data_IF_839065450651
#
_entry.id   IF_839065450651
#
_cell.length_a   1.000
_cell.length_b   1.000
_cell.length_c   1.000
_cell.angle_alpha   90.00
_cell.angle_beta   90.00
_cell.angle_gamma   90.00
#
_symmetry.space_group_name_H-M   'P 1'
#
loop_
_entity.id
_entity.type
_entity.pdbx_description
1 polymer ?
#
# COMPACT_ATOMS: atom_id res chain seq x y z
N UNK A 1 16.55 5.14 -9.05
CA UNK A 1 17.51 4.58 -8.55
C UNK A 1 16.40 3.48 -7.20
N UNK A 2 15.72 4.23 -6.20
CA UNK A 2 14.96 3.56 -5.11
C UNK A 2 13.90 2.93 -5.72
N UNK A 3 13.17 3.10 -6.49
CA UNK A 3 11.52 2.83 -7.11
C UNK A 3 12.07 1.90 -7.67
N UNK A 4 13.16 1.94 -8.79
CA UNK A 4 13.49 0.45 -9.67
C UNK A 4 13.48 -0.81 -8.33
N UNK A 5 14.49 -0.63 -7.67
CA UNK A 5 14.89 -2.02 -6.79
C UNK A 5 13.87 -2.22 -6.05
N UNK A 6 12.96 -1.42 -5.63
CA UNK A 6 11.64 -1.27 -4.80
C UNK A 6 10.34 -2.72 -5.88
N UNK A 7 10.14 -2.49 -7.25
CA UNK A 7 9.69 -2.93 -8.14
C UNK A 7 10.81 -4.25 -8.84
N UNK A 8 11.56 -4.47 -8.72
CA UNK A 8 12.46 -5.58 -9.05
C UNK A 8 12.24 -6.59 -7.65
N UNK A 9 12.20 -6.10 -6.00
CA UNK A 9 11.78 -6.84 -5.29
C UNK A 9 10.76 -7.39 -5.25
N UNK A 10 9.41 -6.50 -5.80
CA UNK A 10 7.95 -6.51 -5.83
C UNK A 10 7.72 -7.75 -6.80
N UNK A 11 8.52 -7.92 -7.67
CA UNK A 11 8.67 -8.58 -9.30
C UNK A 11 9.00 -10.28 -8.93
N UNK A 12 10.05 -10.26 -7.79
CA UNK A 12 10.50 -11.58 -7.49
C UNK A 12 9.67 -11.89 -6.44
N UNK A 13 9.15 -11.52 -5.60
CA UNK A 13 7.99 -12.04 -5.08
C UNK A 13 6.26 -12.54 -5.40
N UNK A 14 6.09 -11.50 -6.70
CA UNK A 14 5.27 -12.22 -7.55
C UNK A 14 5.33 -13.26 -8.41
N UNK A 15 6.91 -13.41 -8.69
CA UNK A 15 7.19 -14.71 -9.28
C UNK A 15 6.98 -15.86 -8.32
N UNK A 16 7.81 -15.86 -7.20
CA UNK A 16 7.78 -17.15 -6.17
C UNK A 16 6.35 -17.44 -5.84
N UNK A 17 5.28 -16.65 -5.65
CA UNK A 17 3.88 -16.36 -5.46
C UNK A 17 3.15 -17.35 -6.43
N UNK A 18 3.44 -16.82 -8.08
CA UNK A 18 2.87 -17.74 -9.20
C UNK A 18 3.74 -19.13 -9.59
N UNK A 19 4.65 -19.14 -8.86
CA UNK A 19 5.91 -20.63 -9.63
C UNK A 19 5.03 -21.75 -8.30
N UNK A 20 4.37 -20.84 -6.72
CA UNK A 20 4.34 -21.73 -6.29
C UNK A 20 2.81 -22.37 -6.09
N UNK A 21 1.86 -21.17 -5.95
CA UNK A 21 0.16 -21.23 -6.38
C UNK A 21 -0.24 -20.81 -7.79
N UNK A 22 0.44 -20.82 -8.99
CA UNK A 22 -0.04 -21.14 -10.11
C UNK A 22 -0.31 -19.09 -10.44
N UNK A 23 -0.98 -18.94 -11.73
CA UNK A 23 -1.26 -17.52 -12.24
C UNK A 23 -2.32 -17.11 -11.66
N UNK A 24 -2.70 -16.54 -10.19
CA UNK A 24 -3.56 -16.57 -10.07
C UNK A 24 -3.94 -15.47 -9.23
N UNK A 25 -4.86 -14.41 -8.93
CA UNK A 25 -4.98 -13.33 -8.54
C UNK A 25 -4.50 -13.15 -7.04
N UNK A 26 -4.48 -14.43 -6.22
CA UNK A 26 -4.09 -14.26 -5.01
C UNK A 26 -2.62 -14.50 -5.02
N UNK A 27 -2.16 -14.79 -5.29
CA UNK A 27 -0.17 -14.72 -6.15
C UNK A 27 -0.12 -13.51 -5.70
N UNK A 28 -0.90 -12.07 -6.73
CA UNK A 28 -0.74 -11.09 -6.31
C UNK A 28 -0.64 -10.06 -5.25
N UNK A 29 -1.80 -10.72 -4.54
CA UNK A 29 -2.60 -10.49 -3.14
C UNK A 29 -1.23 -11.00 -2.53
N UNK A 30 -0.69 -12.02 -2.36
CA UNK A 30 0.07 -12.41 -1.18
C UNK A 30 1.40 -11.44 -1.56
N UNK A 31 1.76 -11.78 -2.87
CA UNK A 31 3.04 -10.75 -3.07
C UNK A 31 3.66 -9.65 -2.85
N UNK A 32 2.11 -8.74 -2.64
CA UNK A 32 2.35 -7.55 -2.29
C UNK A 32 2.11 -7.39 -0.62
N UNK A 33 1.03 -8.06 -0.09
CA UNK A 33 0.64 -8.01 1.88
C UNK A 33 1.65 -8.46 2.64
N UNK A 34 2.55 -9.60 2.26
CA UNK A 34 3.61 -9.96 3.24
C UNK A 34 4.93 -8.85 3.00
N UNK A 35 5.47 -8.90 1.80
CA UNK A 35 6.38 -7.63 2.54
C UNK A 35 5.91 -6.36 2.54
N UNK A 36 5.00 -5.69 2.23
CA UNK A 36 3.64 -4.59 2.49
C UNK A 36 3.78 -4.45 3.76
N UNK A 37 3.21 -5.51 4.46
CA UNK A 37 2.62 -5.56 5.64
C UNK A 37 3.86 -5.95 7.21
N UNK A 38 5.16 -6.61 6.57
CA UNK A 38 6.12 -6.84 7.31
C UNK A 38 6.40 -5.04 7.50
N UNK A 39 6.80 -4.14 6.07
CA UNK A 39 7.15 -3.24 6.74
C UNK A 39 6.29 -2.05 7.59
N UNK A 40 5.35 -2.14 7.26
CA UNK A 40 4.18 -1.47 7.28
C UNK A 40 4.02 -1.66 8.92
N UNK A 41 4.29 -3.09 9.71
CA UNK A 41 4.01 -3.55 11.01
C UNK A 41 5.20 -2.79 11.92
N UNK A 42 6.62 -2.92 11.17
CA UNK A 42 7.87 -2.24 11.70
C UNK A 42 7.89 -0.68 12.00
N UNK A 43 7.54 -0.19 11.28
CA UNK A 43 7.13 1.16 11.04
C UNK A 43 6.26 1.81 11.86
N UNK A 44 5.18 1.00 12.30
CA UNK A 44 4.46 1.19 13.18
C UNK A 44 4.59 0.95 14.42
N UNK A 45 5.32 0.04 14.90
CA UNK A 45 6.26 0.01 16.03
C UNK A 45 6.97 0.95 16.27
N UNK A 46 7.84 1.62 15.53
CA UNK A 46 8.66 2.44 15.48
C UNK A 46 8.04 3.46 15.92
N UNK A 47 6.92 3.55 15.44
CA UNK A 47 6.11 5.43 15.37
C UNK A 47 5.44 5.02 16.66
N UNK A 48 5.40 4.13 17.16
CA UNK A 48 4.52 3.63 18.80
C UNK A 48 5.59 3.80 20.11
N UNK A 49 6.88 3.39 19.69
CA UNK A 49 7.79 4.03 20.44
C UNK A 49 8.30 5.10 20.81
N UNK A 50 8.11 5.64 19.19
CA UNK A 50 8.99 7.32 19.82
C UNK A 50 7.37 8.35 20.16
N UNK A 51 6.62 7.50 20.62
CA UNK A 51 5.85 8.45 21.71
C UNK A 51 6.48 9.30 22.70
N UNK A 52 6.39 10.34 23.29
CA UNK A 52 6.21 10.65 24.73
C UNK A 52 5.77 10.29 25.93
N UNK A 53 6.94 10.16 26.84
CA UNK A 53 6.58 9.33 27.67
C UNK A 53 5.77 10.33 28.59
N UNK A 54 5.66 11.38 28.39
CA UNK A 54 4.83 12.19 29.55
C UNK A 54 3.32 12.12 29.75
N UNK A 55 2.93 12.15 28.38
CA UNK A 55 1.31 12.01 28.93
C UNK A 55 0.89 10.91 29.25
N UNK A 56 2.03 9.96 29.02
CA UNK A 56 1.58 8.26 28.84
C UNK A 56 1.72 8.06 30.69
N UNK A 57 2.89 8.64 31.34
CA UNK A 57 2.89 8.63 33.04
C UNK A 57 1.85 9.58 33.12
N UNK A 58 1.78 10.62 33.17
CA UNK A 58 -0.06 11.19 33.11
C UNK A 58 -0.98 10.19 33.22
N UNK A 59 -1.23 9.62 32.33
CA UNK A 59 -2.82 8.87 31.99
C UNK A 59 -2.38 7.44 33.61
N UNK A 60 -0.70 7.15 33.77
CA UNK A 60 -0.54 6.23 34.51
C UNK A 60 -0.61 6.77 35.91
N UNK A 61 -0.48 7.46 36.49
CA UNK A 61 -0.79 8.25 37.49
C UNK A 61 -2.59 8.63 37.89
N UNK A 62 -3.01 9.00 37.06
CA UNK A 62 -4.52 8.87 36.97
C UNK A 62 -5.17 8.04 37.15
N UNK A 63 -4.44 6.53 36.87
CA UNK A 63 -5.20 5.10 37.23
C UNK A 63 -5.88 4.23 35.73
N UNK A 64 -4.85 5.04 34.75
CA UNK A 64 -5.36 4.11 34.07
C UNK A 64 -4.61 2.68 33.48
N UNK A 65 -5.57 1.43 33.27
CA UNK A 65 -5.07 0.69 33.11
C UNK A 65 -4.03 0.47 31.64
N UNK A 66 -3.16 -0.17 31.42
CA UNK A 66 -2.19 -0.65 30.18
C UNK A 66 -3.09 -0.54 28.62
N UNK A 67 -4.47 -1.07 28.92
CA UNK A 67 -4.70 -1.43 27.60
C UNK A 67 -6.10 0.38 27.71
N UNK A 68 -6.30 1.40 28.19
CA UNK A 68 -6.23 2.59 28.58
C UNK A 68 -5.48 3.62 27.75
N UNK A 69 -4.14 3.13 28.51
CA UNK A 69 -2.93 3.74 28.35
C UNK A 69 -2.45 3.48 26.35
N UNK A 70 -3.05 2.46 26.31
CA UNK A 70 -2.57 2.03 24.29
C UNK A 70 -3.50 3.08 23.61
N UNK A 71 -4.97 2.54 24.04
CA UNK A 71 -5.97 3.45 23.07
C UNK A 71 -5.90 4.94 23.18
N UNK A 72 -5.97 6.26 24.46
CA UNK A 72 -6.38 7.02 25.30
C UNK A 72 -4.88 7.63 25.21
N UNK A 73 -3.70 7.05 24.93
CA UNK A 73 -2.03 7.45 25.35
C UNK A 73 -1.68 7.41 23.92
N UNK A 74 -0.55 6.28 23.44
CA UNK A 74 0.00 6.08 22.41
C UNK A 74 -1.01 6.35 20.98
N UNK A 75 -2.18 5.36 20.92
CA UNK A 75 -2.72 5.66 19.71
C UNK A 75 -3.24 7.01 19.07
N UNK A 76 -3.64 8.19 19.85
CA UNK A 76 -4.35 9.57 18.72
C UNK A 76 -3.35 9.87 18.94
N UNK A 77 -1.63 10.24 19.61
CA UNK A 77 -0.81 10.82 19.60
C UNK A 77 -0.36 10.57 17.74
N UNK A 78 -0.18 9.15 17.95
CA UNK A 78 0.63 8.32 16.63
C UNK A 78 -0.39 8.33 15.23
N UNK A 79 -1.62 8.38 15.09
CA UNK A 79 -2.83 8.18 14.70
C UNK A 79 -2.86 9.09 13.36
N UNK A 80 -2.55 10.37 13.23
CA UNK A 80 -2.62 10.77 12.33
C UNK A 80 -1.29 10.54 11.18
N UNK A 81 -0.06 10.15 11.72
CA UNK A 81 1.24 9.58 11.34
C UNK A 81 1.39 8.05 10.79
N UNK A 82 0.29 7.87 11.39
CA UNK A 82 -0.03 5.96 11.13
C UNK A 82 -1.17 6.10 9.62
N UNK A 83 -2.03 6.36 9.92
CA UNK A 83 -2.67 7.16 8.68
C UNK A 83 -2.38 7.43 7.36
N UNK A 84 -1.22 8.34 7.68
CA UNK A 84 -0.78 9.20 6.55
C UNK A 84 0.21 8.73 5.70
N UNK A 85 1.46 7.58 6.56
CA UNK A 85 2.05 7.18 6.37
C UNK A 85 1.31 5.28 5.31
N UNK A 86 0.17 4.87 6.19
CA UNK A 86 -0.47 3.91 5.55
C UNK A 86 -1.14 4.24 4.20
N UNK A 87 -2.06 5.41 4.03
CA UNK A 87 -2.47 6.13 2.56
C UNK A 87 -1.33 6.42 1.83
N UNK A 88 -0.06 6.95 1.72
CA UNK A 88 1.42 6.57 1.34
C UNK A 88 1.50 5.46 0.67
N UNK A 89 1.35 4.54 1.72
CA UNK A 89 2.00 3.19 1.26
C UNK A 89 0.99 2.26 0.09
N UNK A 90 -0.52 2.89 0.47
CA UNK A 90 -1.74 2.05 -0.05
C UNK A 90 -1.55 2.07 -1.78
N UNK A 91 -1.10 4.08 -1.60
CA UNK A 91 -0.59 4.16 -3.04
C UNK A 91 -0.10 3.68 -3.73
N UNK A 92 1.24 3.89 -3.36
CA UNK A 92 2.70 2.63 -3.68
C UNK A 92 2.16 1.46 -3.73
N UNK A 93 1.43 0.63 -3.23
CA UNK A 93 0.65 -1.11 -3.53
C UNK A 93 -0.46 -0.52 -4.94
N UNK A 94 -0.92 0.35 -4.94
CA UNK A 94 -2.14 0.07 -5.99
C UNK A 94 -0.91 0.53 -7.39
N UNK A 95 0.13 1.13 -7.41
CA UNK A 95 0.54 1.39 -8.72
C UNK A 95 1.71 0.49 -9.01
N UNK A 96 2.11 -0.38 -7.88
CA UNK A 96 2.52 -1.55 -7.92
C UNK A 96 1.65 -2.84 -8.73
N UNK A 97 0.76 -3.09 -8.45
CA UNK A 97 -0.36 -4.06 -8.86
C UNK A 97 -0.39 -3.89 -10.17
N UNK A 98 -0.73 -2.44 -10.71
CA UNK A 98 -0.70 -2.08 -12.55
C UNK A 98 0.58 -2.36 -12.97
N UNK A 99 1.93 -2.83 -12.30
CA UNK A 99 2.97 -3.55 -13.20
C UNK A 99 2.76 -5.03 -12.85
N UNK A 100 2.11 -5.43 -11.69
CA UNK A 100 2.14 -6.66 -11.85
C UNK A 100 0.80 -7.61 -12.81
N UNK A 101 -0.44 -6.17 -13.31
CA UNK A 101 -1.11 -7.07 -13.94
C UNK A 101 -0.12 -7.37 -15.35
N UNK A 102 0.65 -6.55 -15.85
CA UNK A 102 1.45 -6.96 -17.22
C UNK A 102 2.19 -8.45 -16.96
N UNK A 103 2.33 -9.00 -15.95
CA UNK A 103 2.79 -10.36 -15.36
C UNK A 103 1.93 -11.21 -15.70
N UNK A 104 0.50 -11.64 -16.59
CA UNK A 104 -0.06 -12.57 -16.83
C UNK A 104 -1.24 -12.71 -15.63
N UNK A 105 -1.50 -12.24 -14.27
CA UNK A 105 -2.38 -12.01 -13.11
C UNK A 105 -3.36 -11.99 -13.03
N UNK A 106 -4.01 -11.52 -14.57
CA UNK A 106 -5.00 -10.74 -14.82
C UNK A 106 -5.30 -9.61 -14.47
N UNK A 107 -6.13 -8.44 -14.80
CA UNK A 107 -6.44 -6.96 -14.83
C UNK A 107 -6.22 -6.17 -15.59
N UNK A 108 -6.19 -4.76 -15.67
CA UNK A 108 -6.32 -3.64 -16.62
C UNK A 108 -4.61 -4.03 -17.28
N UNK A 109 -3.54 -4.46 -16.89
CA UNK A 109 -2.51 -4.86 -17.82
C UNK A 109 -1.95 -6.00 -18.40
N UNK A 110 -2.68 -6.43 -17.98
CA UNK A 110 -3.11 -7.88 -18.57
C UNK A 110 -3.82 -7.75 -19.83
N UNK A 111 -4.85 -7.07 -20.29
CA UNK A 111 -6.22 -6.65 -21.43
C UNK A 111 -4.99 -6.11 -22.17
N UNK A 112 -4.94 -5.21 -21.57
CA UNK A 112 -3.77 -4.14 -22.57
C UNK A 112 -3.09 -5.34 -23.72
N UNK A 113 -1.69 -6.38 -22.53
CA UNK A 113 -1.34 -7.04 -23.33
C UNK A 113 -1.54 -8.06 -24.24
N UNK A 114 -2.97 -8.54 -24.17
CA UNK A 114 -3.82 -8.98 -24.85
C UNK A 114 -4.28 -8.47 -25.94
N UNK A 115 -4.64 -7.31 -25.94
CA UNK A 115 -5.23 -6.41 -26.91
C UNK A 115 -4.30 -6.28 -27.75
N UNK A 116 -2.84 -5.58 -27.02
CA UNK A 116 -1.52 -5.51 -28.04
C UNK A 116 -1.00 -6.64 -28.72
N UNK A 117 -1.17 -7.77 -28.71
CA UNK A 117 -0.91 -9.31 -29.13
C UNK A 117 -2.00 -9.57 -30.37
N UNK A 118 -3.11 -9.09 -30.14
CA UNK A 118 -4.04 -8.89 -30.98
C UNK A 118 -4.27 -8.53 -32.25
N UNK A 119 -3.33 -7.29 -31.87
CA UNK A 119 -2.95 -5.83 -32.88
C UNK A 119 -3.87 -5.04 -32.87
N UNK A 120 -5.16 -5.26 -31.45
CA UNK A 120 -6.13 -4.33 -31.60
C UNK A 120 -5.81 -2.73 -30.98
N UNK A 121 -5.27 -1.96 -31.42
CA UNK A 121 -4.55 -0.55 -30.94
C UNK A 121 -6.00 0.19 -30.77
N UNK A 122 -7.05 0.24 -31.17
CA UNK A 122 -8.24 0.97 -30.62
C UNK A 122 -8.43 0.35 -29.06
N UNK A 123 -8.58 -0.56 -28.59
CA UNK A 123 -8.71 -1.13 -27.61
C UNK A 123 -7.24 -0.70 -26.56
N UNK A 124 -6.35 -1.10 -26.99
CA UNK A 124 -4.96 -0.50 -26.14
C UNK A 124 -4.93 0.72 -25.81
N UNK A 125 -5.57 1.75 -26.30
CA UNK A 125 -5.42 3.17 -26.23
C UNK A 125 -6.74 3.06 -24.90
N UNK A 126 -7.93 2.62 -24.94
CA UNK A 126 -9.24 2.42 -24.06
C UNK A 126 -8.79 2.00 -22.93
N UNK A 127 -7.60 1.00 -22.84
CA UNK A 127 -7.53 0.23 -21.85
C UNK A 127 -6.50 1.72 -20.96
N UNK A 128 -5.19 1.97 -21.65
CA UNK A 128 -4.18 2.61 -21.24
C UNK A 128 -5.10 4.50 -20.92
N UNK A 129 -5.81 4.72 -21.18
CA UNK A 129 -6.50 6.10 -21.08
C UNK A 129 -7.07 5.78 -19.46
N UNK A 130 -7.78 4.30 -19.72
CA UNK A 130 -8.66 4.26 -18.51
C UNK A 130 -7.75 4.06 -17.05
N UNK A 131 -6.86 3.35 -17.47
CA UNK A 131 -5.51 3.03 -16.35
C UNK A 131 -5.27 4.24 -15.81
N UNK A 132 -4.60 5.11 -16.97
CA UNK A 132 -4.04 6.66 -16.39
C UNK A 132 -4.86 7.27 -15.72
N UNK A 133 -6.31 7.18 -15.82
CA UNK A 133 -7.41 7.85 -15.00
C UNK A 133 -7.70 7.88 -13.94
N UNK A 134 -7.68 5.91 -13.64
CA UNK A 134 -7.73 5.31 -12.55
C UNK A 134 -6.77 5.80 -11.67
N UNK A 135 -5.30 6.17 -11.65
CA UNK A 135 -4.07 5.90 -11.33
C UNK A 135 -4.46 7.89 -10.93
N UNK A 136 -4.60 8.48 -12.04
CA UNK A 136 -4.99 10.38 -11.40
C UNK A 136 -5.88 9.94 -10.44
N UNK A 137 -6.97 9.25 -10.29
CA UNK A 137 -8.34 9.19 -9.47
C UNK A 137 -7.63 9.10 -7.99
N UNK A 138 -7.07 7.85 -7.79
CA UNK A 138 -6.17 7.16 -6.58
C UNK A 138 -5.37 8.33 -5.81
N UNK A 139 -4.47 8.83 -6.83
CA UNK A 139 -3.72 9.91 -6.40
C UNK A 139 -4.33 11.51 -5.87
N UNK A 140 -5.29 11.63 -6.76
CA UNK A 140 -6.32 12.85 -6.13
C UNK A 140 -7.08 12.63 -4.88
N UNK A 141 -7.50 11.24 -4.70
CA UNK A 141 -8.38 11.04 -3.50
C UNK A 141 -7.01 10.97 -2.07
N UNK A 142 -6.07 9.81 -2.41
CA UNK A 142 -4.79 9.92 -1.53
C UNK A 142 -4.15 11.23 -0.85
N UNK A 143 -4.06 12.33 -1.89
CA UNK A 143 -3.51 13.62 -1.34
C UNK A 143 -4.96 14.42 -0.93
N UNK A 144 -6.12 14.05 -1.55
CA UNK A 144 -7.19 14.97 -0.40
C UNK A 144 -7.71 14.53 1.27
N UNK A 145 -7.21 12.65 1.07
CA UNK A 145 -6.90 12.41 2.29
C UNK A 145 -6.15 12.88 3.39
N UNK A 146 -4.79 12.94 2.41
CA UNK A 146 -3.59 13.52 3.63
C UNK A 146 -3.92 14.93 3.96
N UNK A 147 -4.55 15.78 2.90
CA UNK A 147 -4.63 17.08 3.20
C UNK A 147 -5.83 17.30 4.73
N UNK A 148 -6.46 16.16 4.65
CA UNK A 148 -7.62 16.58 5.57
C UNK A 148 -6.78 16.17 7.04
N UNK A 149 -6.19 15.44 7.29
CA UNK A 149 -5.46 15.07 8.13
C UNK A 149 -4.25 15.57 8.67
N UNK A 150 -3.92 16.38 7.86
CA UNK A 150 -2.66 17.47 8.62
C UNK A 150 -3.46 18.22 9.25
N UNK A 151 -4.25 18.72 9.25
CA UNK A 151 -5.38 19.90 9.74
C UNK A 151 -5.20 19.77 11.50
#
# INVERSE_FOLDING_TARGET
>A
LLGFMRAIHELVWAWLFVASIGLSPFAAIFALAIPYGGILGRIFADMLEDVPQEPIKALHTAGASTIQTLWYGHLPIVAASITSYAMYRFECAVRSSAIMSFVGIGGLGYQIQLSLDDLHYNEVWTFMFFLVLLVIIIDAWSNQLRKRLSI
#
